data_IF_064835969750
#
_entry.id   IF_064835969750
#
_cell.length_a   1.000
_cell.length_b   1.000
_cell.length_c   1.000
_cell.angle_alpha   90.00
_cell.angle_beta   90.00
_cell.angle_gamma   90.00
#
_symmetry.space_group_name_H-M   'P 1'
#
loop_
_entity.id
_entity.type
_entity.pdbx_description
1 polymer ?
#
# COMPACT_ATOMS: atom_id res chain seq x y z
N UNK A 1 6.47 -19.49 -23.51
CA UNK A 1 5.79 -20.49 -22.42
C UNK A 1 5.59 -19.16 -21.49
N UNK A 2 4.52 -18.86 -20.91
CA UNK A 2 3.91 -17.94 -20.03
C UNK A 2 3.54 -18.59 -18.91
N UNK A 3 4.69 -17.98 -17.50
CA UNK A 3 4.59 -18.79 -16.53
C UNK A 3 3.31 -18.19 -15.85
N UNK A 4 2.68 -18.85 -14.85
CA UNK A 4 1.70 -18.42 -14.48
C UNK A 4 2.96 -17.71 -12.52
N UNK A 5 2.34 -16.58 -12.33
CA UNK A 5 3.41 -15.69 -11.83
C UNK A 5 1.97 -15.13 -10.37
N UNK A 6 1.89 -16.48 -9.63
CA UNK A 6 0.39 -15.77 -8.75
C UNK A 6 0.93 -15.95 -7.57
N UNK A 7 2.09 -16.27 -7.03
CA UNK A 7 2.23 -16.16 -5.46
C UNK A 7 3.93 -15.98 -5.30
N UNK A 8 4.10 -15.45 -4.31
CA UNK A 8 5.16 -14.73 -3.76
C UNK A 8 6.36 -15.86 -4.37
N UNK A 9 6.04 -17.25 -4.28
CA UNK A 9 7.22 -18.20 -4.67
C UNK A 9 8.09 -18.27 -6.15
N UNK A 10 6.95 -18.10 -6.97
CA UNK A 10 7.24 -18.09 -8.22
C UNK A 10 8.50 -16.70 -8.53
N UNK A 11 8.52 -15.70 -7.38
CA UNK A 11 9.37 -14.73 -7.31
C UNK A 11 11.23 -15.16 -7.11
N UNK A 12 11.06 -16.16 -6.33
CA UNK A 12 12.56 -17.29 -6.05
C UNK A 12 13.06 -17.61 -7.73
N UNK A 13 12.53 -17.47 -8.56
CA UNK A 13 13.47 -18.02 -9.66
C UNK A 13 14.11 -16.92 -10.61
N UNK A 14 13.53 -15.41 -10.60
CA UNK A 14 14.47 -14.95 -11.47
C UNK A 14 13.61 -13.38 -10.73
N UNK A 15 14.86 -12.62 -10.11
CA UNK A 15 14.68 -10.96 -10.27
C UNK A 15 16.04 -10.55 -8.90
N UNK A 16 16.51 -9.68 -8.62
CA UNK A 16 17.41 -8.74 -8.49
C UNK A 16 17.27 -8.86 -7.09
N UNK A 17 16.02 -9.05 -6.48
CA UNK A 17 16.05 -9.35 -5.36
C UNK A 17 15.44 -11.01 -4.76
N UNK A 18 15.40 -11.25 -5.84
CA UNK A 18 15.53 -13.14 -5.27
C UNK A 18 16.07 -13.84 -4.46
N UNK A 19 17.59 -13.42 -4.21
CA UNK A 19 18.22 -14.14 -3.18
C UNK A 19 17.54 -13.63 -1.98
N UNK A 20 16.92 -12.92 -1.68
CA UNK A 20 16.10 -12.32 -0.50
C UNK A 20 15.03 -12.59 -0.30
N UNK A 21 14.39 -12.28 -0.67
CA UNK A 21 13.18 -13.03 -0.87
C UNK A 21 12.49 -14.53 -0.82
N UNK A 22 13.60 -15.21 -1.57
CA UNK A 22 13.44 -16.54 -1.03
C UNK A 22 13.53 -17.16 -0.09
N UNK A 23 14.27 -16.76 0.83
CA UNK A 23 15.09 -16.85 1.84
C UNK A 23 14.12 -16.87 2.83
N UNK A 24 12.33 -15.36 2.95
CA UNK A 24 11.67 -15.20 3.72
C UNK A 24 11.05 -16.02 3.42
N UNK A 25 9.58 -16.23 4.98
CA UNK A 25 8.58 -16.87 4.33
C UNK A 25 7.28 -15.38 4.36
N UNK A 26 6.25 -16.15 3.69
CA UNK A 26 5.62 -14.95 3.48
C UNK A 26 4.42 -15.40 3.33
N UNK A 27 3.20 -14.52 3.71
CA UNK A 27 2.05 -15.07 4.46
C UNK A 27 1.32 -14.17 3.63
N UNK A 28 0.40 -14.48 2.73
CA UNK A 28 -1.05 -13.56 2.51
C UNK A 28 -1.61 -13.57 3.69
N UNK A 29 -2.45 -11.99 2.67
CA UNK A 29 -2.66 -11.05 4.06
C UNK A 29 -4.40 -11.41 4.36
N UNK A 30 -4.99 -11.69 5.40
CA UNK A 30 -6.13 -12.64 5.98
C UNK A 30 -6.82 -11.53 6.66
N UNK A 31 -7.75 -12.12 6.87
CA UNK A 31 -9.18 -11.07 6.92
C UNK A 31 -8.57 -11.20 8.41
N UNK A 32 -8.43 -11.72 9.37
CA UNK A 32 -8.06 -11.53 10.64
C UNK A 32 -6.83 -10.18 10.78
N UNK A 33 -5.75 -10.14 9.78
CA UNK A 33 -4.85 -9.42 9.79
C UNK A 33 -5.20 -8.05 10.04
N UNK A 34 -5.97 -7.76 8.58
CA UNK A 34 -7.01 -7.01 8.19
C UNK A 34 -7.93 -6.29 8.98
N UNK A 35 -8.44 -6.86 10.06
CA UNK A 35 -9.15 -6.58 11.03
C UNK A 35 -8.34 -6.07 12.34
N UNK A 36 -7.63 -6.71 12.31
CA UNK A 36 -5.80 -6.39 13.16
C UNK A 36 -6.08 -4.71 12.68
N UNK A 37 -5.54 -4.37 11.73
CA UNK A 37 -4.93 -3.31 11.29
C UNK A 37 -5.96 -2.32 10.95
N UNK A 38 -7.52 -2.57 10.94
CA UNK A 38 -8.47 -1.68 11.44
C UNK A 38 -9.07 -0.89 12.51
N UNK A 39 -8.60 -1.59 13.48
CA UNK A 39 -9.08 -1.14 14.83
C UNK A 39 -8.89 0.40 14.94
N UNK A 40 -9.71 0.80 15.75
CA UNK A 40 -10.47 2.09 16.03
C UNK A 40 -9.32 2.76 17.04
N UNK A 41 -8.63 3.98 16.49
CA UNK A 41 -7.34 4.80 16.64
C UNK A 41 -7.86 5.27 17.59
N UNK A 42 -9.32 5.79 17.87
CA UNK A 42 -9.72 6.81 19.04
C UNK A 42 -9.45 5.75 20.59
N UNK A 43 -10.01 4.45 20.49
CA UNK A 43 -9.44 3.83 21.50
C UNK A 43 -8.64 3.00 21.56
N UNK A 44 -7.41 3.08 20.37
CA UNK A 44 -5.89 2.36 20.63
C UNK A 44 -5.12 3.39 19.79
N UNK A 45 -4.33 4.79 20.22
CA UNK A 45 -3.62 5.41 19.33
C UNK A 45 -2.75 4.83 18.90
N UNK A 46 -1.95 3.96 19.59
CA UNK A 46 -1.03 3.41 19.16
C UNK A 46 -0.55 1.91 18.02
N UNK A 47 -2.38 1.84 17.61
CA UNK A 47 -2.19 0.82 16.32
C UNK A 47 -1.65 1.44 15.21
N UNK A 48 -1.62 2.91 14.76
CA UNK A 48 -1.01 3.62 13.73
C UNK A 48 0.42 3.36 13.63
N UNK A 49 1.52 2.92 14.40
CA UNK A 49 2.90 2.81 14.63
C UNK A 49 2.91 1.22 14.40
N UNK A 50 1.94 0.43 14.94
CA UNK A 50 1.74 -0.89 14.43
C UNK A 50 1.52 -1.13 12.42
N UNK A 51 0.53 -0.75 12.41
CA UNK A 51 0.07 -0.68 11.29
C UNK A 51 1.11 -0.25 9.75
N UNK A 52 1.97 0.96 10.52
CA UNK A 52 3.10 1.18 9.52
C UNK A 52 4.23 -0.01 9.52
N UNK A 53 4.12 -0.32 10.53
CA UNK A 53 5.73 -1.66 10.88
C UNK A 53 4.80 -2.63 10.08
N UNK A 54 3.69 -3.34 10.06
CA UNK A 54 3.18 -4.61 9.86
C UNK A 54 3.32 -4.19 7.94
N UNK A 55 2.91 -3.33 7.22
CA UNK A 55 3.01 -3.02 6.05
C UNK A 55 3.86 -2.73 5.11
N UNK A 56 4.97 -2.09 5.71
CA UNK A 56 6.61 -1.77 5.55
C UNK A 56 6.98 -3.66 5.35
N UNK A 57 7.73 -3.81 4.04
CA UNK A 57 8.27 -4.98 3.37
C UNK A 57 6.77 -6.03 2.57
N UNK A 58 5.27 -5.54 2.77
CA UNK A 58 4.61 -6.25 1.94
C UNK A 58 4.80 -6.03 0.68
N UNK A 59 4.41 -7.02 -0.32
CA UNK A 59 4.42 -7.26 -1.98
C UNK A 59 3.41 -7.57 -2.10
N UNK A 60 2.76 -6.62 -2.94
CA UNK A 60 2.01 -5.98 -3.96
C UNK A 60 2.00 -7.13 -5.11
N UNK A 61 1.21 -7.91 -5.93
CA UNK A 61 1.17 -8.81 -6.78
C UNK A 61 -0.02 -8.73 -7.59
N UNK A 62 0.30 -8.04 -8.20
CA UNK A 62 -0.84 -7.70 -9.62
C UNK A 62 -0.49 -9.05 -10.87
N UNK A 63 -1.32 -10.15 -10.51
CA UNK A 63 -1.66 -11.41 -11.38
C UNK A 63 -2.01 -10.87 -12.32
N UNK A 64 -3.03 -9.62 -13.18
CA UNK A 64 -3.53 -9.38 -14.71
C UNK A 64 -1.77 -9.44 -15.42
N UNK A 65 -1.31 -7.86 -14.75
CA UNK A 65 -0.11 -7.35 -15.30
C UNK A 65 0.80 -8.22 -14.78
N UNK A 66 1.19 -8.84 -14.59
CA UNK A 66 1.93 -9.65 -13.80
C UNK A 66 3.85 -9.21 -13.36
N UNK A 67 2.69 -7.42 -12.35
CA UNK A 67 4.17 -7.03 -11.88
C UNK A 67 3.96 -7.26 -10.24
N UNK A 68 5.10 -6.94 -9.81
CA UNK A 68 5.27 -7.13 -8.32
C UNK A 68 5.90 -6.18 -7.38
N UNK A 69 5.59 -5.34 -6.42
CA UNK A 69 5.98 -4.41 -6.08
C UNK A 69 6.12 -4.53 -4.39
N UNK A 70 7.35 -4.57 -4.68
CA UNK A 70 8.23 -4.38 -2.73
C UNK A 70 7.53 -3.31 -1.99
N UNK A 71 7.12 -2.93 -1.14
CA UNK A 71 6.85 -1.63 -0.22
C UNK A 71 8.26 -1.43 0.51
N UNK A 72 8.84 -0.04 0.51
CA UNK A 72 9.98 -0.23 1.51
C UNK A 72 9.51 1.05 2.28
N UNK A 73 8.80 1.89 1.63
CA UNK A 73 8.76 3.18 2.58
C UNK A 73 6.90 3.44 2.75
N UNK A 74 6.30 3.93 3.53
CA UNK A 74 5.23 4.05 3.72
C UNK A 74 4.78 5.64 4.78
N UNK A 75 4.16 6.21 4.60
CA UNK A 75 3.28 7.35 5.64
C UNK A 75 1.70 7.06 5.64
N UNK A 76 1.52 6.50 7.43
CA UNK A 76 0.20 6.36 7.74
C UNK A 76 -0.87 7.73 8.10
N UNK A 77 -1.67 7.68 7.47
CA UNK A 77 -2.52 8.92 7.92
C UNK A 77 -3.80 8.31 8.03
N UNK A 78 -4.41 8.89 9.68
CA UNK A 78 -5.67 8.49 9.96
C UNK A 78 -6.75 9.65 9.14
N UNK A 79 -8.05 8.92 9.79
CA UNK A 79 -9.48 9.63 9.58
C UNK A 79 -9.58 10.94 9.71
N UNK A 80 -8.98 11.09 11.04
CA UNK A 80 -10.29 12.12 12.27
C UNK A 80 -8.69 12.89 12.64
N UNK A 81 -8.26 14.21 12.70
CA UNK A 81 -7.46 14.93 12.44
C UNK A 81 -7.20 15.54 14.43
N UNK A 82 -8.59 15.09 14.90
CA UNK A 82 -8.02 15.19 16.23
C UNK A 82 -7.37 13.90 17.06
N UNK A 83 -7.39 12.93 16.40
CA UNK A 83 -6.78 12.09 16.86
C UNK A 83 -5.57 11.81 16.40
N UNK A 84 -5.47 12.03 14.90
CA UNK A 84 -4.27 11.73 14.36
C UNK A 84 -3.51 13.65 13.48
N UNK A 85 -2.33 14.10 13.91
CA UNK A 85 -1.91 15.27 13.41
C UNK A 85 -1.63 15.32 12.09
N UNK A 86 -1.85 13.75 11.33
CA UNK A 86 -1.03 13.74 9.99
C UNK A 86 -2.61 13.42 9.17
N UNK A 87 -3.96 12.95 9.91
CA UNK A 87 -5.01 13.15 9.35
C UNK A 87 -5.24 13.38 8.14
N UNK A 88 -5.89 12.72 7.42
CA UNK A 88 -6.03 13.50 5.88
C UNK A 88 -7.25 14.37 6.07
N UNK A 89 -6.49 15.49 5.38
CA UNK A 89 -6.96 16.68 5.53
C UNK A 89 -8.14 17.10 4.34
N UNK A 90 -9.09 17.11 4.52
CA UNK A 90 -10.86 17.77 4.08
C UNK A 90 -10.50 18.87 3.54
N UNK A 91 -11.05 18.95 2.58
CA UNK A 91 -11.24 20.08 2.21
C UNK A 91 -12.53 21.06 1.89
N UNK A 92 -12.79 22.15 2.37
CA UNK A 92 -14.24 22.40 2.77
C UNK A 92 -15.10 22.84 1.29
N UNK A 93 -14.69 22.23 0.56
CA UNK A 93 -15.31 22.08 -1.02
C UNK A 93 -16.08 21.52 -1.26
N UNK A 94 -16.45 20.16 -0.69
CA UNK A 94 -16.77 19.21 -0.91
C UNK A 94 -16.32 18.25 -2.22
N UNK A 95 -15.25 18.68 -2.82
CA UNK A 95 -14.44 18.04 -3.52
C UNK A 95 -13.52 17.45 -2.78
N UNK A 96 -13.38 16.44 -2.18
CA UNK A 96 -12.33 15.40 -1.56
C UNK A 96 -11.49 15.32 -2.82
N UNK A 97 -10.23 15.22 -2.39
CA UNK A 97 -9.05 14.77 -3.02
C UNK A 97 -9.01 13.23 -2.03
N UNK A 98 -10.24 12.80 -1.90
CA UNK A 98 -10.17 11.74 -0.96
C UNK A 98 -9.78 10.46 -2.18
N UNK A 99 -8.44 9.94 -1.45
CA UNK A 99 -7.78 9.14 -1.36
C UNK A 99 -8.47 7.60 -1.48
N UNK A 100 -9.61 7.82 -0.63
CA UNK A 100 -10.29 6.33 -0.08
C UNK A 100 -10.93 5.97 -1.35
N UNK A 101 -11.12 4.84 -1.27
CA UNK A 101 -11.81 4.13 -2.51
C UNK A 101 -13.31 4.33 -2.05
N UNK A 102 -14.28 4.69 -2.93
CA UNK A 102 -15.57 4.49 -2.46
C UNK A 102 -16.05 3.56 -1.51
N UNK A 103 -16.49 3.49 -0.27
CA UNK A 103 -16.64 1.87 0.11
C UNK A 103 -18.04 1.25 -0.73
N UNK A 104 -17.20 -0.23 -1.81
CA UNK A 104 -18.50 -0.76 -2.41
C UNK A 104 -19.18 -1.51 -1.12
N UNK A 105 -20.62 -1.06 -1.43
CA UNK A 105 -21.43 -2.39 -1.24
C UNK A 105 -20.80 -3.41 -0.85
N UNK A 106 -20.07 -4.17 0.19
CA UNK A 106 -19.65 -5.40 0.08
C UNK A 106 -17.80 -5.28 0.56
N UNK A 107 -17.75 -6.42 1.49
CA UNK A 107 -16.64 -6.13 2.59
C UNK A 107 -15.10 -5.86 1.81
N UNK A 108 -14.42 -4.49 1.51
CA UNK A 108 -13.11 -4.38 0.89
C UNK A 108 -12.86 -3.69 2.25
N UNK A 109 -12.75 -4.11 2.95
CA UNK A 109 -11.82 -3.33 4.76
C UNK A 109 -10.55 -3.21 4.36
N UNK A 110 -9.89 -3.21 3.08
CA UNK A 110 -8.26 -3.19 2.74
C UNK A 110 -8.16 -3.24 1.11
N UNK A 111 -8.16 -1.72 0.49
CA UNK A 111 -7.63 -1.79 -1.29
C UNK A 111 -6.88 -1.37 -1.15
N UNK A 112 -6.31 -1.31 -2.69
CA UNK A 112 -4.83 -0.75 -2.83
C UNK A 112 -5.90 0.32 -4.45
N UNK A 113 -5.07 1.84 -4.01
CA UNK A 113 -5.88 2.50 -4.58
C UNK A 113 -4.99 3.38 -5.17
N UNK A 114 -5.01 4.18 -6.18
CA UNK A 114 -4.34 5.56 -7.07
C UNK A 114 -4.88 6.86 -6.58
N UNK A 115 -4.21 8.01 -5.99
CA UNK A 115 -4.32 9.21 -6.05
C UNK A 115 -3.55 9.86 -6.81
N UNK A 116 -4.21 10.62 -7.95
CA UNK A 116 -4.05 11.83 -8.72
C UNK A 116 -3.61 12.82 -8.17
N UNK A 117 -2.22 13.26 -8.17
CA UNK A 117 -1.68 14.50 -7.54
C UNK A 117 -1.73 15.30 -9.15
N UNK A 118 -2.05 16.48 -9.06
CA UNK A 118 -2.03 17.47 -10.08
C UNK A 118 -1.52 18.84 -9.38
N UNK A 119 -0.49 19.50 -9.54
CA UNK A 119 0.30 20.73 -9.31
C UNK A 119 0.77 21.62 -10.17
N UNK A 120 0.19 22.60 -10.71
CA UNK A 120 0.22 22.85 -12.49
C UNK A 120 0.37 21.87 -13.32
N UNK A 121 1.01 21.82 -13.91
CA UNK A 121 1.24 21.06 -15.26
C UNK A 121 1.79 20.00 -14.44
N UNK A 122 2.33 19.43 -13.71
CA UNK A 122 2.55 18.28 -13.19
C UNK A 122 1.49 17.49 -12.75
N UNK A 123 1.67 15.89 -13.31
CA UNK A 123 0.47 15.15 -12.99
C UNK A 123 1.48 13.95 -12.22
N UNK A 124 1.23 13.36 -10.88
CA UNK A 124 2.10 12.64 -10.22
C UNK A 124 0.90 11.17 -10.47
N UNK A 125 1.03 10.28 -10.04
CA UNK A 125 0.59 9.27 -9.87
C UNK A 125 0.86 8.67 -8.02
N UNK A 126 0.04 8.43 -7.06
CA UNK A 126 0.56 7.66 -5.97
C UNK A 126 0.21 7.11 -5.72
N UNK A 127 0.37 5.57 -4.91
CA UNK A 127 -0.05 4.78 -4.38
C UNK A 127 -0.24 4.79 -3.25
N UNK A 128 -1.71 4.25 -3.05
CA UNK A 128 -2.35 4.25 -1.84
C UNK A 128 -2.80 2.99 -1.05
N UNK A 129 -2.69 2.51 0.29
CA UNK A 129 -3.17 1.43 0.88
C UNK A 129 -4.64 2.22 1.40
N UNK A 130 -5.68 2.05 0.96
CA UNK A 130 -7.42 2.55 1.35
C UNK A 130 -7.84 1.30 2.81
N UNK A 131 -8.13 1.60 3.95
CA UNK A 131 -8.71 0.98 5.36
C UNK A 131 -9.39 1.64 5.40
N UNK A 132 -10.82 0.84 6.44
CA UNK A 132 -11.64 1.69 7.15
C UNK A 132 -11.11 2.73 7.97
N UNK A 133 -9.92 2.47 8.76
CA UNK A 133 -9.36 3.32 9.81
C UNK A 133 -8.28 4.46 9.35
N UNK A 134 -7.74 4.08 8.22
CA UNK A 134 -6.47 4.73 7.61
C UNK A 134 -6.24 4.81 6.42
N UNK A 135 -5.18 5.68 5.67
CA UNK A 135 -4.70 5.20 4.54
C UNK A 135 -3.16 5.40 4.91
N UNK A 136 -2.81 4.37 4.13
CA UNK A 136 -0.71 4.03 4.20
C UNK A 136 -0.37 4.72 2.40
N UNK A 137 -0.04 5.86 2.28
CA UNK A 137 0.49 6.71 1.37
C UNK A 137 1.91 5.47 0.74
N UNK A 138 2.34 5.00 0.08
CA UNK A 138 3.44 4.27 -0.51
C UNK A 138 4.35 5.83 -0.78
N UNK A 139 6.08 6.01 -0.06
CA UNK A 139 6.64 6.78 -0.38
C UNK A 139 7.45 6.30 -0.79
N UNK A 140 8.16 5.20 -0.68
CA UNK A 140 9.21 4.14 -1.64
C UNK A 140 8.42 2.65 -1.86
N UNK A 141 9.18 2.45 -3.39
CA UNK A 141 8.72 1.20 -3.44
C UNK A 141 9.81 0.53 -4.46
N UNK A 142 9.65 -0.64 -4.83
CA UNK A 142 10.87 -1.25 -5.72
C UNK A 142 9.75 -2.17 -6.42
N UNK A 143 9.95 -2.30 -7.92
CA UNK A 143 9.89 -3.41 -8.60
C UNK A 143 10.99 -4.56 -8.30
N UNK A 144 10.31 -5.77 -8.11
CA UNK A 144 10.93 -7.34 -7.72
C UNK A 144 10.73 -8.20 -9.15
N UNK A 145 9.97 -8.09 -9.80
CA UNK A 145 9.81 -8.57 -11.18
C UNK A 145 10.44 -8.21 -12.01
N UNK A 146 11.45 -7.13 -11.96
CA UNK A 146 12.34 -6.57 -13.08
C UNK A 146 13.82 -7.18 -12.66
N UNK A 147 14.50 -7.50 -13.58
CA UNK A 147 15.66 -7.68 -13.83
C UNK A 147 16.64 -6.57 -13.29
N UNK A 148 16.53 -5.63 -14.15
CA UNK A 148 17.17 -4.60 -14.00
C UNK A 148 16.54 -3.16 -13.26
N UNK A 149 17.37 -3.05 -12.00
CA UNK A 149 17.32 -2.33 -10.89
C UNK A 149 17.47 -1.05 -11.28
N UNK A 150 16.59 -0.18 -12.09
CA UNK A 150 16.50 1.07 -12.17
C UNK A 150 15.94 1.59 -11.21
N UNK A 151 16.53 2.36 -10.20
CA UNK A 151 15.68 3.11 -9.02
C UNK A 151 14.74 4.08 -9.53
N UNK A 152 13.51 3.69 -9.78
CA UNK A 152 12.69 5.22 -10.13
C UNK A 152 12.91 6.11 -9.19
N UNK A 153 13.79 7.05 -9.20
CA UNK A 153 14.20 8.52 -8.51
C UNK A 153 12.76 9.05 -9.05
N UNK A 154 12.60 9.24 -7.23
CA UNK A 154 11.38 9.96 -7.32
C UNK A 154 11.45 11.28 -7.71
N UNK A 155 10.80 12.33 -6.88
CA UNK A 155 10.51 13.38 -8.03
C UNK A 155 11.34 14.51 -7.17
#
# INVERSE_FOLDING_TARGET
MLRTCDTVNSIGEFGAYSPYISKRHYTELTKDMIELLNQDWEIKPSQRFIAARALIRYVIIDTENHCRLLMLALEVHGRDPDIDSLAEHRSSTGFTLQSTPVPSVGHNDFEICTMRQTKGSNVSIKLILGTHSFNALITASTRIDNLVDQPEYGP
#
